data_IF_749127658747
#
_entry.id   IF_749127658747
#
_cell.length_a   1.000
_cell.length_b   1.000
_cell.length_c   1.000
_cell.angle_alpha   90.00
_cell.angle_beta   90.00
_cell.angle_gamma   90.00
#
_symmetry.space_group_name_H-M   'P 1'
#
loop_
_entity.id
_entity.type
_entity.pdbx_description
1 polymer ?
#
# COMPACT_ATOMS: atom_id res chain seq x y z
N UNK A 1 12.79 28.46 3.58
CA UNK A 1 13.22 27.98 2.61
C UNK A 1 13.06 26.41 1.45
N UNK A 2 13.52 26.57 0.35
CA UNK A 2 12.74 25.18 -0.52
C UNK A 2 14.27 24.85 -0.84
N UNK A 3 14.38 23.17 -1.44
CA UNK A 3 13.49 22.87 -1.20
C UNK A 3 12.52 22.08 -0.02
N UNK A 4 11.57 21.94 0.04
CA UNK A 4 10.79 21.50 1.16
C UNK A 4 10.08 20.06 0.59
N UNK A 5 10.57 18.44 1.81
CA UNK A 5 9.77 17.40 1.36
C UNK A 5 9.09 17.15 3.18
N UNK A 6 7.80 16.39 2.81
CA UNK A 6 7.15 16.13 3.77
C UNK A 6 6.93 14.27 3.81
N UNK A 7 7.53 13.54 4.91
CA UNK A 7 7.56 12.13 5.12
C UNK A 7 6.10 12.03 5.81
N UNK A 8 5.06 10.93 5.71
CA UNK A 8 4.48 10.67 6.16
C UNK A 8 3.74 9.46 5.94
N UNK A 9 2.62 9.24 6.73
CA UNK A 9 1.72 8.12 6.67
C UNK A 9 0.61 8.49 5.46
N UNK A 10 0.18 7.55 5.53
CA UNK A 10 -1.84 7.85 5.15
C UNK A 10 -3.07 8.10 5.80
N UNK A 11 -2.46 7.85 7.36
CA UNK A 11 -3.36 7.69 8.48
C UNK A 11 -2.90 9.61 8.65
N UNK A 12 -1.70 10.40 8.97
CA UNK A 12 -1.16 11.22 9.26
C UNK A 12 -1.66 12.57 8.00
N UNK A 13 -1.07 11.87 6.61
CA UNK A 13 -1.55 12.74 5.98
C UNK A 13 -3.38 13.45 5.64
N UNK A 14 -4.22 12.24 5.85
CA UNK A 14 -5.71 12.65 5.62
C UNK A 14 -6.03 13.45 6.92
N UNK A 15 -5.58 13.22 8.34
CA UNK A 15 -5.48 14.02 9.58
C UNK A 15 -5.49 15.35 8.95
N UNK A 16 -4.16 15.38 8.25
CA UNK A 16 -3.69 16.61 8.14
C UNK A 16 -4.61 17.43 6.70
N UNK A 17 -5.02 16.90 5.79
CA UNK A 17 -5.29 17.52 4.95
C UNK A 17 -7.34 18.04 5.08
N UNK A 18 -7.79 17.30 6.43
CA UNK A 18 -8.91 17.42 6.42
C UNK A 18 -8.69 18.47 7.92
N UNK A 19 -7.93 18.69 8.71
CA UNK A 19 -7.41 19.90 9.72
C UNK A 19 -7.51 21.38 9.12
N UNK A 20 -8.49 21.34 8.14
CA UNK A 20 -8.78 22.87 7.96
C UNK A 20 -7.89 23.90 8.02
N UNK A 21 -6.08 23.80 8.41
CA UNK A 21 -5.27 24.33 8.65
C UNK A 21 -4.75 24.78 7.24
N UNK A 22 -3.89 25.96 6.62
CA UNK A 22 -3.72 26.15 5.83
C UNK A 22 -1.77 25.58 5.55
N UNK A 23 -2.23 25.01 4.41
CA UNK A 23 -0.84 24.07 4.43
C UNK A 23 0.20 24.38 3.61
N UNK A 24 1.73 24.34 4.20
CA UNK A 24 2.75 24.73 3.43
C UNK A 24 3.00 24.29 1.86
N UNK A 25 3.19 25.17 0.69
CA UNK A 25 3.60 23.76 -0.43
C UNK A 25 5.33 23.11 -0.49
N UNK A 26 5.01 22.50 -0.70
CA UNK A 26 6.13 21.58 -0.70
C UNK A 26 6.62 21.23 -2.03
N UNK A 27 8.11 20.28 -2.68
CA UNK A 27 8.41 20.32 -3.80
C UNK A 27 8.41 18.80 -3.75
N UNK A 28 8.41 17.78 -2.78
CA UNK A 28 8.24 16.53 -2.58
C UNK A 28 7.08 16.02 -1.44
N UNK A 29 6.14 14.91 -1.89
CA UNK A 29 5.51 14.05 -0.40
C UNK A 29 6.23 13.23 -1.11
N UNK A 30 6.50 12.42 0.81
CA UNK A 30 6.68 10.84 0.49
C UNK A 30 5.55 9.89 1.79
N UNK A 31 5.02 8.87 1.40
CA UNK A 31 4.35 8.29 1.80
C UNK A 31 4.21 6.67 1.62
N UNK A 32 4.53 6.38 3.08
CA UNK A 32 4.39 5.11 3.59
C UNK A 32 3.72 4.49 4.80
N UNK A 33 3.89 2.99 5.24
CA UNK A 33 3.22 2.30 6.02
C UNK A 33 2.27 1.38 5.88
N UNK A 34 1.08 2.47 5.51
CA UNK A 34 -0.15 1.76 5.00
C UNK A 34 -0.65 1.91 3.53
N UNK A 35 -1.30 1.19 2.81
CA UNK A 35 -2.30 1.89 1.75
C UNK A 35 -2.72 3.31 1.25
N UNK A 36 -2.05 3.78 0.40
CA UNK A 36 -2.76 4.97 0.42
C UNK A 36 -3.97 4.78 -1.64
N UNK A 37 -5.30 5.37 -1.35
CA UNK A 37 -5.93 6.17 -2.16
C UNK A 37 -5.60 6.84 -2.72
N UNK A 38 -5.61 6.65 -4.37
CA UNK A 38 -5.77 7.49 -5.57
C UNK A 38 -6.46 9.14 -4.69
N UNK A 39 -7.48 8.53 -4.50
CA UNK A 39 -8.24 10.47 -4.32
C UNK A 39 -7.05 10.80 -2.98
N UNK A 40 -6.95 10.02 -2.32
CA UNK A 40 -5.88 10.58 -1.14
C UNK A 40 -4.95 12.04 -1.61
N UNK A 41 -4.02 10.66 -2.36
CA UNK A 41 -2.64 11.36 -3.23
C UNK A 41 -2.66 12.25 -3.80
N UNK A 42 -4.09 12.42 -4.91
CA UNK A 42 -4.30 13.52 -5.86
C UNK A 42 -4.91 14.68 -4.86
N UNK A 43 -5.63 14.90 -3.60
CA UNK A 43 -5.93 15.51 -2.83
C UNK A 43 -4.61 16.24 -2.09
N UNK A 44 -3.94 15.61 -1.65
CA UNK A 44 -2.04 16.02 -1.20
C UNK A 44 -1.31 16.59 -2.20
N UNK A 45 -1.57 16.13 -3.45
CA UNK A 45 -1.01 16.80 -4.43
C UNK A 45 -1.42 18.27 -5.01
N UNK A 46 -2.61 18.33 -5.20
CA UNK A 46 -3.34 19.60 -5.38
C UNK A 46 -3.26 20.31 -4.10
N UNK A 47 -2.87 19.96 -2.81
CA UNK A 47 -2.96 21.23 -2.05
C UNK A 47 -1.76 21.50 -1.51
N UNK A 48 -0.77 20.70 -1.40
CA UNK A 48 0.36 20.67 -1.04
C UNK A 48 1.58 20.92 -2.38
N UNK A 49 1.26 21.28 -3.21
CA UNK A 49 1.62 21.40 -4.77
C UNK A 49 2.76 20.43 -4.88
N UNK A 50 3.37 19.34 -4.35
CA UNK A 50 4.53 18.36 -4.79
C UNK A 50 3.84 17.11 -4.94
N UNK A 51 4.47 16.05 -6.46
CA UNK A 51 4.47 14.79 -6.73
C UNK A 51 4.58 14.38 -5.03
N UNK A 52 3.34 13.03 -5.11
CA UNK A 52 3.48 12.39 -4.19
C UNK A 52 4.00 10.83 -4.14
N UNK A 53 4.94 10.56 -3.72
CA UNK A 53 5.55 9.21 -4.35
C UNK A 53 5.27 8.25 -2.78
N UNK A 54 4.76 6.93 -3.45
CA UNK A 54 4.34 6.06 -2.35
C UNK A 54 5.61 5.26 -2.24
N UNK A 55 5.99 4.69 -1.11
CA UNK A 55 6.93 3.80 -0.80
C UNK A 55 6.19 2.35 -0.36
N UNK A 56 7.08 1.00 -0.71
CA UNK A 56 6.68 0.33 -0.28
C UNK A 56 7.86 -0.52 0.35
N UNK A 57 7.81 -1.54 1.61
CA UNK A 57 9.19 -1.92 1.62
C UNK A 57 8.94 -2.67 3.32
N UNK A 58 9.51 -3.52 3.64
CA UNK A 58 9.75 -3.77 5.04
C UNK A 58 10.77 -3.73 5.91
N UNK A 59 11.02 -4.08 7.04
CA UNK A 59 11.88 -3.54 8.38
C UNK A 59 13.37 -4.81 8.05
N UNK A 60 12.93 -6.09 7.23
CA UNK A 60 14.01 -6.22 6.85
C UNK A 60 14.91 -6.27 5.77
N UNK A 61 14.20 -5.85 4.60
CA UNK A 61 14.84 -5.66 3.33
C UNK A 61 14.96 -4.01 2.78
N UNK A 62 14.45 -3.09 3.69
CA UNK A 62 14.47 -1.64 3.79
C UNK A 62 13.25 -1.62 2.07
N UNK A 63 13.62 -0.26 1.81
CA UNK A 63 12.73 0.26 0.45
C UNK A 63 12.96 -0.81 -0.95
N UNK A 64 12.17 -1.31 -1.05
CA UNK A 64 11.84 -2.24 -2.45
C UNK A 64 11.62 -1.98 -3.73
N UNK A 65 10.35 -0.73 -3.49
CA UNK A 65 9.34 -0.41 -4.93
C UNK A 65 8.91 0.94 -4.44
N UNK A 66 8.64 2.04 -5.44
CA UNK A 66 7.76 2.98 -5.20
C UNK A 66 7.40 3.41 -6.39
N UNK A 67 5.80 4.36 -6.14
CA UNK A 67 5.01 4.93 -7.37
C UNK A 67 4.65 6.12 -6.90
N UNK A 68 4.10 6.97 -8.12
CA UNK A 68 3.04 7.50 -7.94
C UNK A 68 1.96 7.62 -8.46
N UNK A 69 1.03 7.09 -7.16
CA UNK A 69 -0.31 6.74 -6.85
C UNK A 69 -1.34 7.13 -8.01
N UNK A 70 -0.85 8.74 -8.07
CA UNK A 70 -1.87 9.25 -9.20
C UNK A 70 -1.67 8.82 -10.40
N UNK A 71 -0.76 8.08 -10.56
CA UNK A 71 -0.56 7.93 -12.25
C UNK A 71 -0.57 5.90 -12.05
N UNK A 72 -0.29 5.45 -11.72
CA UNK A 72 -0.76 4.14 -11.74
C UNK A 72 -0.92 2.82 -11.01
N UNK A 73 -1.07 1.88 -11.10
CA UNK A 73 -1.32 0.73 -9.70
C UNK A 73 -0.08 -0.30 -9.00
N UNK A 74 0.79 -0.19 -10.12
CA UNK A 74 1.93 -0.73 -10.42
C UNK A 74 3.13 -0.32 -9.81
N UNK A 75 3.49 -0.88 -9.04
CA UNK A 75 5.14 -1.03 -8.54
C UNK A 75 6.46 -1.30 -8.80
N UNK A 76 6.85 -0.69 -9.63
CA UNK A 76 8.26 -0.52 -9.81
C UNK A 76 9.25 -1.08 -8.77
N UNK A 77 10.25 -1.71 -8.97
CA UNK A 77 11.67 -2.01 -7.90
C UNK A 77 12.38 -0.75 -7.93
N UNK A 78 13.09 -0.54 -6.82
CA UNK A 78 14.31 0.33 -7.22
C UNK A 78 15.43 0.02 -7.59
N UNK A 79 16.19 0.22 -8.28
CA UNK A 79 17.29 -0.30 -8.50
C UNK A 79 17.41 -1.53 -9.34
N UNK A 80 18.68 -2.52 -8.33
CA UNK A 80 18.38 -3.61 -8.98
C UNK A 80 17.59 -5.11 -8.33
N UNK A 81 16.47 -4.08 -7.32
CA UNK A 81 15.90 -5.25 -6.60
C UNK A 81 14.82 -6.02 -7.78
N UNK A 82 14.88 -6.95 -7.12
CA UNK A 82 13.80 -8.09 -7.85
C UNK A 82 13.47 -8.92 -6.92
N UNK A 83 11.63 -8.99 -7.19
CA UNK A 83 10.61 -10.12 -6.34
C UNK A 83 10.90 -11.23 -7.29
N UNK A 84 10.56 -12.70 -6.74
CA UNK A 84 10.44 -13.59 -7.57
C UNK A 84 9.64 -14.56 -6.35
N UNK A 85 9.09 -15.52 -7.10
CA UNK A 85 8.02 -16.51 -5.99
C UNK A 85 8.57 -17.79 -6.51
N UNK A 86 8.55 -18.05 -5.10
CA UNK A 86 8.58 -19.69 -4.97
C UNK A 86 7.87 -20.62 -4.88
N UNK A 87 7.90 -22.14 -4.94
CA UNK A 87 7.10 -23.16 -4.98
C UNK A 87 5.77 -22.97 -4.13
N UNK A 88 6.33 -22.29 -2.38
CA UNK A 88 4.98 -22.38 -1.70
C UNK A 88 4.56 -21.49 -1.65
N UNK A 89 4.57 -20.79 -2.99
CA UNK A 89 3.62 -19.56 -3.00
C UNK A 89 3.99 -17.69 -1.94
N UNK A 90 5.62 -18.26 -1.66
CA UNK A 90 6.08 -17.19 -0.66
C UNK A 90 6.68 -16.18 -1.96
N UNK A 91 7.03 -14.76 -1.80
CA UNK A 91 7.76 -13.73 -2.50
C UNK A 91 8.95 -13.49 -1.61
N UNK A 92 9.61 -13.18 -2.59
CA UNK A 92 11.37 -13.21 -2.42
C UNK A 92 11.65 -12.11 -2.97
N UNK A 93 12.34 -11.12 -1.97
CA UNK A 93 12.77 -9.93 -2.46
C UNK A 93 14.61 -10.23 -2.52
N UNK A 94 14.84 -9.98 -3.44
CA UNK A 94 16.56 -10.12 -3.17
C UNK A 94 17.52 -8.71 -4.52
N UNK A 95 18.72 -8.79 -4.59
CA UNK A 95 19.67 -7.76 -5.19
C UNK A 95 19.42 -6.82 -4.93
N UNK A 96 20.32 -5.48 -5.63
CA UNK A 96 20.07 -4.19 -5.29
C UNK A 96 20.78 -4.08 -4.20
N UNK A 97 20.31 -3.18 -3.17
CA UNK A 97 20.59 -3.08 -1.90
C UNK A 97 20.10 -4.14 -0.63
N UNK A 98 19.40 -5.24 -1.07
CA UNK A 98 18.91 -6.38 -0.32
C UNK A 98 19.99 -7.18 -0.05
N UNK A 99 20.21 -7.24 1.65
CA UNK A 99 21.44 -7.61 1.99
C UNK A 99 21.36 -9.63 1.59
N UNK A 100 20.14 -9.98 2.14
CA UNK A 100 20.37 -11.41 2.10
C UNK A 100 18.64 -11.69 1.42
N UNK A 101 18.29 -12.93 0.23
CA UNK A 101 16.96 -12.76 0.24
C UNK A 101 15.98 -12.83 1.26
N UNK A 102 15.35 -12.21 1.09
CA UNK A 102 14.16 -11.97 2.32
C UNK A 102 13.00 -12.28 1.94
N UNK A 103 11.84 -12.89 2.67
CA UNK A 103 10.50 -13.59 2.67
C UNK A 103 9.73 -12.15 2.82
N UNK A 104 8.74 -11.89 1.91
CA UNK A 104 7.63 -10.60 1.93
C UNK A 104 6.53 -11.48 2.66
N UNK A 105 5.97 -10.80 3.69
CA UNK A 105 4.51 -10.94 4.05
C UNK A 105 3.37 -10.67 3.37
N UNK A 106 3.67 -9.95 1.90
CA UNK A 106 2.65 -9.57 1.81
C UNK A 106 2.60 -10.53 0.48
N UNK A 107 1.60 -10.45 -0.39
CA UNK A 107 0.52 -10.61 -1.35
C UNK A 107 0.97 -9.88 -2.19
N UNK A 108 0.89 -10.70 -3.90
CA UNK A 108 1.96 -9.63 -5.13
C UNK A 108 1.16 -10.59 -6.19
N UNK A 109 0.88 -9.70 -7.15
CA UNK A 109 0.53 -10.18 -8.39
C UNK A 109 2.09 -9.94 -9.24
N UNK A 110 2.71 -10.33 -9.18
CA UNK A 110 3.64 -10.18 -10.15
C UNK A 110 3.62 -9.44 -11.64
N UNK A 111 4.03 -9.04 -12.43
CA UNK A 111 4.20 -8.66 -13.91
C UNK A 111 5.47 -9.28 -14.14
N UNK A 112 6.64 -8.92 -13.87
CA UNK A 112 8.01 -9.75 -13.88
C UNK A 112 9.25 -9.85 -12.54
N UNK A 113 9.82 -9.80 -12.85
CA UNK A 113 10.45 -10.29 -11.77
C UNK A 113 11.16 -8.33 -10.88
N UNK A 114 10.94 -7.30 -11.54
CA UNK A 114 10.43 -6.10 -11.60
C UNK A 114 9.28 -5.20 -11.18
N UNK A 115 8.30 -5.42 -11.77
CA UNK A 115 7.01 -5.12 -11.33
C UNK A 115 6.11 -5.87 -10.90
N UNK A 116 4.80 -5.20 -9.76
CA UNK A 116 3.97 -6.07 -9.28
C UNK A 116 2.89 -5.56 -9.41
N UNK A 117 1.78 -6.05 -8.64
CA UNK A 117 0.57 -5.17 -8.55
C UNK A 117 0.20 -5.98 -6.29
N UNK A 118 0.77 -5.02 -5.96
CA UNK A 118 0.30 -5.58 -3.78
C UNK A 118 -0.94 -5.53 -4.06
N UNK A 119 -1.74 -6.57 -3.23
CA UNK A 119 -2.87 -7.18 -3.25
C UNK A 119 -3.23 -7.23 -2.04
N UNK A 120 -2.28 -7.41 -1.08
CA UNK A 120 -2.46 -7.16 0.34
C UNK A 120 -1.23 -7.88 1.33
N UNK A 121 -1.93 -8.26 2.67
CA UNK A 121 -0.94 -9.47 3.32
C UNK A 121 -1.76 -10.72 3.71
N UNK A 122 -0.04 -11.64 3.82
CA UNK A 122 -0.52 -12.94 3.74
C UNK A 122 -1.79 -13.47 5.17
N UNK A 123 -1.36 -12.39 6.13
CA UNK A 123 -1.99 -12.52 7.70
C UNK A 123 -3.65 -11.80 7.33
N UNK A 124 -3.60 -11.51 6.44
CA UNK A 124 -5.44 -11.00 6.46
C UNK A 124 -6.27 -11.97 4.79
N UNK A 125 -5.32 -12.67 4.91
CA UNK A 125 -6.28 -13.52 4.13
C UNK A 125 -7.60 -13.93 4.28
N UNK A 126 -8.48 -14.29 3.38
CA UNK A 126 -9.91 -14.45 3.24
C UNK A 126 -10.40 -14.95 2.10
N UNK A 127 -11.33 -16.28 2.41
CA UNK A 127 -12.10 -16.78 1.39
C UNK A 127 -13.28 -16.26 1.28
N UNK A 128 -13.83 -15.43 0.27
CA UNK A 128 -15.09 -15.26 -0.33
C UNK A 128 -15.28 -16.07 -1.59
N UNK A 129 -16.37 -16.78 -1.44
CA UNK A 129 -17.05 -17.72 -2.41
C UNK A 129 -16.06 -18.12 -3.66
N UNK A 130 -15.14 -18.60 -2.33
CA UNK A 130 -13.84 -19.87 -3.28
C UNK A 130 -13.19 -18.66 -4.10
N UNK A 131 -13.38 -17.42 -3.98
CA UNK A 131 -12.23 -16.30 -4.64
C UNK A 131 -11.75 -15.74 -3.32
N UNK A 132 -9.84 -15.51 -3.34
CA UNK A 132 -9.04 -15.49 -2.09
C UNK A 132 -8.78 -14.09 -2.48
N UNK A 133 -8.83 -13.01 -1.54
CA UNK A 133 -8.65 -11.87 -0.90
C UNK A 133 -8.43 -11.53 0.20
N UNK A 134 -7.95 -10.28 0.52
CA UNK A 134 -7.52 -9.78 2.05
C UNK A 134 -8.47 -9.10 2.77
N UNK A 135 -8.26 -8.61 3.84
CA UNK A 135 -9.32 -7.47 4.43
C UNK A 135 -8.62 -6.02 3.84
N UNK A 136 -7.76 -6.07 3.70
CA UNK A 136 -7.19 -4.82 3.54
C UNK A 136 -7.14 -4.47 1.70
N UNK A 137 -7.49 -5.45 1.07
CA UNK A 137 -8.02 -5.44 -0.42
C UNK A 137 -8.96 -5.23 -0.91
N UNK A 138 -10.03 -5.87 0.45
CA UNK A 138 -11.49 -4.98 0.57
C UNK A 138 -11.34 -3.70 1.22
N UNK A 139 -11.12 -3.32 2.29
CA UNK A 139 -10.90 -1.96 2.81
C UNK A 139 -10.41 -0.80 2.04
N UNK A 140 -9.50 -0.87 0.73
CA UNK A 140 -9.07 -0.42 -0.02
C UNK A 140 -9.79 0.26 -1.11
N UNK A 141 -10.39 -1.17 -1.63
CA UNK A 141 -11.74 -0.85 -2.00
C UNK A 141 -13.14 -0.05 -2.00
N UNK A 142 -13.81 -0.24 -0.51
CA UNK A 142 -14.34 0.32 0.20
C UNK A 142 -14.43 1.69 0.23
N UNK A 143 -12.83 2.00 0.70
CA UNK A 143 -12.93 3.72 1.05
C UNK A 143 -12.40 4.20 -0.61
N UNK A 144 -12.36 3.81 -1.66
CA UNK A 144 -12.81 4.18 -2.63
C UNK A 144 -13.70 4.48 -3.74
N UNK A 145 -14.81 4.02 -2.78
CA UNK A 145 -16.57 4.89 -3.21
C UNK A 145 -16.95 5.73 -3.23
N UNK A 146 -17.48 6.86 -3.52
CA UNK A 146 -18.07 7.70 -3.88
C UNK A 146 -19.31 7.94 -2.38
N UNK A 147 -18.96 8.24 -1.50
CA UNK A 147 -19.88 8.81 -0.10
C UNK A 147 -19.32 7.59 0.69
N UNK A 148 -18.43 7.38 0.61
CA UNK A 148 -17.35 6.69 1.63
C UNK A 148 -16.20 7.22 2.25
N UNK A 149 -16.77 7.88 3.37
CA UNK A 149 -15.66 8.97 4.52
C UNK A 149 -14.60 8.20 5.10
N UNK A 150 -15.00 6.79 5.47
CA UNK A 150 -13.82 5.98 6.37
C UNK A 150 -14.88 4.55 6.30
N UNK A 151 -14.27 3.50 5.84
CA UNK A 151 -15.20 2.16 6.48
C UNK A 151 -13.86 0.87 6.46
N UNK A 152 -14.01 -0.10 7.20
CA UNK A 152 -13.47 -1.32 7.66
C UNK A 152 -14.54 -2.45 7.27
N UNK A 153 -13.71 -3.71 6.63
CA UNK A 153 -14.46 -4.81 6.71
C UNK A 153 -13.42 -5.38 7.67
N UNK A 154 -14.12 -6.26 8.68
CA UNK A 154 -13.65 -7.18 9.90
C UNK A 154 -14.18 -8.74 9.81
N UNK A 155 -13.16 -9.55 9.96
CA UNK A 155 -13.79 -10.48 9.79
C UNK A 155 -14.18 -11.07 11.42
N UNK A 156 -15.44 -11.53 11.67
CA UNK A 156 -16.09 -11.86 13.23
C UNK A 156 -14.83 -13.29 13.73
N UNK A 157 -15.23 -13.65 14.93
CA UNK A 157 -14.69 -14.27 15.60
C UNK A 157 -15.20 -15.99 15.02
N UNK A 158 -14.51 -16.73 14.93
CA UNK A 158 -15.23 -18.20 14.68
C UNK A 158 -16.01 -18.94 15.34
N UNK A 159 -17.52 -18.70 15.38
CA UNK A 159 -18.37 -19.62 15.99
C UNK A 159 -18.55 -20.89 15.22
N UNK A 160 -17.97 -22.31 16.14
CA UNK A 160 -18.18 -23.04 15.30
C UNK A 160 -19.76 -23.97 14.90
N UNK A 161 -18.97 -24.40 13.39
CA UNK A 161 -20.69 -24.95 12.56
C UNK A 161 -21.43 -23.15 12.10
N UNK A 162 -20.61 -22.13 12.05
CA UNK A 162 -21.60 -21.18 11.10
C UNK A 162 -20.63 -20.62 9.77
N UNK A 163 -20.58 -20.13 8.61
CA UNK A 163 -20.41 -19.57 7.56
C UNK A 163 -19.71 -17.86 8.26
N UNK A 164 -18.71 -17.65 8.76
CA UNK A 164 -18.23 -16.58 8.67
C UNK A 164 -18.09 -15.71 7.36
N UNK A 165 -18.11 -14.82 7.56
CA UNK A 165 -18.19 -13.98 5.90
C UNK A 165 -17.93 -11.84 6.70
N UNK A 166 -16.70 -11.74 6.28
CA UNK A 166 -16.41 -10.03 6.41
C UNK A 166 -17.71 -9.05 6.44
N UNK A 167 -17.62 -8.69 7.60
CA UNK A 167 -18.52 -7.69 7.56
C UNK A 167 -18.22 -5.95 7.78
#
# INVERSE_FOLDING_TARGET
PRPRALVTTPFHLKTLLLSGVELPQVDLLLCATAPLTPQLAALAEQKMGGPLIEIYGCTEAGQLASRRTTQGQTWPTLGEVRITQSSDETFIAHGGHVFAPTPLADILALHNEREFGLLGRANDLIHVAGKRSSLAHLNFHLNRLDGVEDGAFWLPDEVPGTVVRPV
#
